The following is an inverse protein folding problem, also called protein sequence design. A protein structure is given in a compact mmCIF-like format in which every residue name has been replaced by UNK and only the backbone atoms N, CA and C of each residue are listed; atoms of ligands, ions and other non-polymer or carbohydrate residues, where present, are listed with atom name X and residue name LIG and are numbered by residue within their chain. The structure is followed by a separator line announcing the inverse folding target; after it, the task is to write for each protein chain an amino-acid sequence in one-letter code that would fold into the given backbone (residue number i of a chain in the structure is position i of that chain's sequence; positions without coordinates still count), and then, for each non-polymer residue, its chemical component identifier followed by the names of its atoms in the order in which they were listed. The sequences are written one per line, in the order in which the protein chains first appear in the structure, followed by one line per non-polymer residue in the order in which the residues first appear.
data_IF_898265705238
#
_entry.id   IF_898265705238
#
_cell.length_a   1.000
_cell.length_b   1.000
_cell.length_c   1.000
_cell.angle_alpha   90.00
_cell.angle_beta   90.00
_cell.angle_gamma   90.00
#
_symmetry.space_group_name_H-M   'P 1'
#
loop_
_entity.id
_entity.type
_entity.pdbx_description
1 polymer ?
#
# COMPACT_ATOMS: atom_id res chain seq x y z
N UNK A 1 -88.69 8.23 55.64
CA UNK A 1 -87.31 8.96 54.65
C UNK A 1 -86.35 8.23 55.04
N UNK A 2 -85.28 8.00 53.45
CA UNK A 2 -84.36 8.94 53.00
C UNK A 2 -82.87 9.06 53.95
N UNK A 3 -81.67 8.34 53.47
CA UNK A 3 -80.92 8.66 52.08
C UNK A 3 -79.51 7.73 52.63
N UNK A 4 -79.09 7.10 52.26
CA UNK A 4 -78.15 6.64 51.01
C UNK A 4 -77.23 7.95 51.11
N UNK A 5 -75.73 7.50 51.16
CA UNK A 5 -74.65 7.90 50.39
C UNK A 5 -73.65 8.83 51.90
N UNK A 6 -72.42 8.33 51.98
CA UNK A 6 -70.95 8.43 51.13
C UNK A 6 -69.77 8.33 52.37
N UNK A 7 -68.92 7.40 52.22
CA UNK A 7 -67.89 7.67 52.91
C UNK A 7 -67.03 8.66 52.46
N UNK A 8 -66.68 9.63 53.22
CA UNK A 8 -65.74 10.80 52.28
C UNK A 8 -64.59 10.36 51.81
N UNK A 9 -63.87 10.55 50.05
CA UNK A 9 -62.86 10.05 49.50
C UNK A 9 -61.46 11.16 49.90
N UNK A 10 -60.51 10.44 50.26
CA UNK A 10 -59.67 11.58 50.94
C UNK A 10 -59.22 11.84 48.89
N UNK A 11 -58.59 13.09 49.07
CA UNK A 11 -58.02 13.06 47.46
C UNK A 11 -56.78 13.45 47.77
N UNK A 12 -56.09 11.91 46.89
CA UNK A 12 -54.84 11.96 47.15
C UNK A 12 -54.29 13.11 46.01
N UNK A 13 -52.89 13.78 46.23
CA UNK A 13 -52.83 14.15 44.83
C UNK A 13 -52.11 13.60 43.72
N UNK A 14 -52.57 13.97 42.04
CA UNK A 14 -52.48 13.30 41.31
C UNK A 14 -51.02 13.87 41.01
N UNK A 15 -49.78 12.56 41.44
CA UNK A 15 -48.83 12.18 40.23
C UNK A 15 -48.28 12.08 39.22
N UNK A 16 -48.92 12.89 38.08
CA UNK A 16 -48.89 12.77 36.83
C UNK A 16 -47.57 12.02 37.13
N UNK A 17 -47.58 10.46 36.72
CA UNK A 17 -46.47 9.86 36.05
C UNK A 17 -46.40 10.41 34.24
N UNK A 18 -45.77 11.32 34.25
CA UNK A 18 -45.24 11.40 32.69
C UNK A 18 -44.66 9.92 32.29
N UNK A 19 -45.30 9.48 31.31
CA UNK A 19 -44.31 8.45 30.24
C UNK A 19 -42.96 9.54 30.39
N UNK A 20 -42.37 9.10 30.93
CA UNK A 20 -40.89 8.93 30.72
C UNK A 20 -40.71 7.99 29.49
N UNK A 21 -41.18 8.83 28.36
CA UNK A 21 -40.95 8.62 26.86
C UNK A 21 -39.31 8.43 26.34
N UNK A 22 -38.44 7.89 27.50
CA UNK A 22 -36.80 7.30 26.70
C UNK A 22 -36.89 7.68 24.99
N UNK A 23 -36.87 8.95 24.47
CA UNK A 23 -36.50 8.80 23.02
C UNK A 23 -35.29 7.73 22.96
N UNK A 24 -35.88 6.99 21.39
CA UNK A 24 -34.39 6.12 21.82
C UNK A 24 -33.30 7.06 21.57
N UNK A 25 -32.60 7.23 21.93
CA UNK A 25 -30.96 7.60 21.79
C UNK A 25 -30.98 7.65 20.05
N UNK A 26 -31.00 9.03 19.97
CA UNK A 26 -30.84 9.66 18.57
C UNK A 26 -29.50 9.73 17.77
N UNK A 27 -28.78 8.93 18.91
CA UNK A 27 -27.27 8.77 18.79
C UNK A 27 -26.74 7.68 18.00
N UNK A 28 -27.87 6.67 17.76
CA UNK A 28 -27.80 5.27 16.85
C UNK A 28 -28.21 5.39 15.48
N UNK A 29 -29.08 6.28 15.18
CA UNK A 29 -29.68 6.54 14.04
C UNK A 29 -28.61 7.93 12.91
N UNK A 30 -27.78 8.42 13.74
CA UNK A 30 -26.81 9.19 13.40
C UNK A 30 -25.72 8.29 12.05
N UNK A 31 -25.14 7.11 13.31
CA UNK A 31 -24.38 5.94 12.43
C UNK A 31 -24.87 5.46 11.28
N UNK A 32 -26.21 4.52 10.85
CA UNK A 32 -27.41 4.20 10.04
C UNK A 32 -27.20 4.91 8.95
N UNK A 33 -26.61 6.59 8.55
CA UNK A 33 -26.46 6.77 7.82
C UNK A 33 -24.94 7.17 6.99
N UNK A 34 -24.33 6.28 7.13
CA UNK A 34 -22.84 6.38 7.19
C UNK A 34 -22.54 5.69 5.69
N UNK A 35 -23.34 6.41 4.42
CA UNK A 35 -23.00 6.12 3.06
C UNK A 35 -22.62 4.98 3.20
N UNK A 36 -23.55 4.23 2.03
CA UNK A 36 -23.63 2.99 1.30
C UNK A 36 -23.02 3.37 -0.10
N UNK A 37 -22.02 4.75 -0.10
CA UNK A 37 -21.64 5.16 -1.44
C UNK A 37 -20.47 4.24 -1.73
N UNK A 38 -20.62 3.40 -2.83
CA UNK A 38 -19.34 2.69 -3.20
C UNK A 38 -18.33 3.41 -3.13
N UNK A 39 -16.99 2.56 -2.58
CA UNK A 39 -15.80 2.77 -2.30
C UNK A 39 -15.15 2.29 -3.13
N UNK A 40 -14.01 3.14 -3.58
CA UNK A 40 -12.95 3.31 -4.41
C UNK A 40 -11.62 2.19 -4.01
N UNK A 41 -11.33 1.63 -4.91
CA UNK A 41 -9.91 0.57 -4.05
C UNK A 41 -8.93 0.67 -5.56
N UNK A 42 -7.62 0.57 -4.74
CA UNK A 42 -6.53 0.74 -5.50
C UNK A 42 -6.10 -0.89 -5.28
N UNK A 43 -5.84 -1.81 -5.96
CA UNK A 43 -4.97 -3.32 -5.49
C UNK A 43 -3.89 -3.65 -6.60
N UNK A 44 -2.77 -3.17 -6.10
CA UNK A 44 -1.30 -3.63 -6.42
C UNK A 44 -1.42 -5.27 -6.09
N UNK A 45 -0.84 -6.08 -7.41
CA UNK A 45 -0.61 -7.55 -7.10
C UNK A 45 1.25 -7.61 -7.43
N UNK A 46 1.74 -8.53 -6.99
CA UNK A 46 3.03 -9.09 -7.27
C UNK A 46 3.10 -10.26 -7.31
N UNK A 47 3.62 -10.99 -8.39
CA UNK A 47 3.09 -12.64 -8.80
C UNK A 47 4.05 -12.94 -8.97
N UNK A 48 4.72 -14.43 -8.82
CA UNK A 48 6.10 -14.87 -8.91
C UNK A 48 6.17 -14.85 -10.38
N UNK A 49 8.49 -14.55 -10.16
CA UNK A 49 8.96 -14.30 -11.98
C UNK A 49 8.87 -15.74 -12.23
N UNK A 50 8.49 -17.36 -11.83
CA UNK A 50 8.39 -18.70 -12.58
C UNK A 50 7.21 -18.90 -13.44
N UNK A 51 6.49 -17.72 -13.30
CA UNK A 51 4.65 -17.49 -14.25
C UNK A 51 5.10 -17.44 -15.17
N UNK A 52 4.19 -18.18 -16.36
CA UNK A 52 4.06 -16.56 -17.28
C UNK A 52 3.07 -16.08 -17.73
N UNK A 53 3.51 -15.24 -18.35
CA UNK A 53 2.29 -13.94 -18.87
C UNK A 53 0.71 -14.21 -18.87
N UNK A 54 0.44 -15.92 -19.46
CA UNK A 54 -0.96 -16.10 -19.82
C UNK A 54 -1.72 -16.50 -18.67
N UNK A 55 -0.34 -16.81 -17.14
CA UNK A 55 -1.39 -17.57 -16.04
C UNK A 55 -1.42 -15.98 -15.14
N UNK A 56 -0.65 -15.16 -15.46
CA UNK A 56 -1.04 -13.52 -14.87
C UNK A 56 -2.02 -13.33 -15.33
N UNK A 57 -2.98 -13.33 -16.67
CA UNK A 57 -3.77 -12.74 -17.33
C UNK A 57 -4.59 -13.39 -16.73
N UNK A 58 -5.18 -15.06 -16.64
CA UNK A 58 -5.77 -15.48 -15.81
C UNK A 58 -5.85 -15.44 -14.37
N UNK A 59 -5.10 -15.06 -13.66
CA UNK A 59 -5.37 -14.30 -12.28
C UNK A 59 -5.82 -12.93 -12.63
N UNK A 60 -5.86 -12.52 -13.59
CA UNK A 60 -6.38 -11.02 -13.25
C UNK A 60 -7.73 -10.93 -13.58
N UNK A 61 -8.38 -12.73 -14.30
CA UNK A 61 -9.62 -13.05 -14.96
C UNK A 61 -10.41 -13.13 -13.72
N UNK A 62 -9.43 -13.97 -13.25
CA UNK A 62 -10.00 -14.23 -11.81
C UNK A 62 -10.40 -13.63 -10.88
N UNK A 63 -9.81 -12.74 -10.64
CA UNK A 63 -9.95 -11.43 -9.71
C UNK A 63 -11.17 -10.52 -10.45
N UNK A 64 -11.03 -10.14 -11.66
CA UNK A 64 -12.18 -9.34 -12.04
C UNK A 64 -13.65 -9.97 -11.88
N UNK A 65 -13.21 -11.48 -12.04
CA UNK A 65 -14.72 -12.65 -11.94
C UNK A 65 -15.23 -11.74 -10.43
N UNK A 66 -14.79 -12.38 -9.38
CA UNK A 66 -14.92 -12.14 -8.21
C UNK A 66 -15.25 -10.67 -7.85
N UNK A 67 -14.66 -10.10 -8.25
CA UNK A 67 -15.30 -8.78 -7.86
C UNK A 67 -16.71 -7.97 -8.52
N UNK A 68 -16.76 -9.09 -9.76
CA UNK A 68 -18.48 -9.05 -10.44
C UNK A 68 -19.39 -9.58 -9.97
N UNK A 69 -19.06 -10.62 -8.88
CA UNK A 69 -19.60 -11.39 -8.41
C UNK A 69 -20.36 -10.52 -6.96
N UNK A 70 -19.37 -9.69 -6.24
CA UNK A 70 -19.45 -9.20 -5.46
C UNK A 70 -20.62 -7.81 -5.44
N UNK A 71 -20.90 -7.72 -6.37
CA UNK A 71 -21.59 -6.42 -6.98
C UNK A 71 -20.63 -5.13 -7.07
N UNK A 72 -19.22 -5.28 -7.94
CA UNK A 72 -18.48 -4.33 -8.06
C UNK A 72 -18.04 -4.39 -10.09
N UNK A 73 -17.39 -3.48 -9.94
CA UNK A 73 -16.82 -3.15 -11.59
C UNK A 73 -15.57 -2.69 -11.48
N UNK A 74 -14.42 -3.38 -12.17
CA UNK A 74 -13.40 -2.81 -12.37
C UNK A 74 -13.15 -2.33 -13.96
N UNK A 75 -13.09 -1.14 -13.43
CA UNK A 75 -12.49 0.21 -13.86
C UNK A 75 -11.47 0.19 -14.78
N UNK A 76 -10.30 -0.10 -14.20
CA UNK A 76 -9.19 -0.35 -15.10
C UNK A 76 -7.78 -1.29 -14.79
N UNK A 77 -7.66 -1.98 -15.65
CA UNK A 77 -6.71 -3.09 -15.20
C UNK A 77 -4.69 -2.90 -16.19
N UNK A 78 -4.12 -2.63 -15.49
CA UNK A 78 -3.09 -2.41 -15.84
C UNK A 78 -2.05 -3.62 -15.89
N UNK A 79 -1.38 -4.22 -16.97
CA UNK A 79 0.20 -4.97 -16.53
C UNK A 79 1.25 -4.44 -16.83
N UNK A 80 2.22 -4.36 -15.75
CA UNK A 80 3.29 -3.73 -15.86
C UNK A 80 4.26 -4.45 -15.83
N UNK A 81 4.24 -5.44 -16.10
CA UNK A 81 5.65 -6.06 -16.70
C UNK A 81 6.20 -6.70 -15.71
N UNK A 82 7.52 -7.47 -16.07
CA UNK A 82 8.33 -7.93 -14.98
C UNK A 82 9.17 -7.02 -14.29
N UNK A 83 9.30 -6.96 -13.23
CA UNK A 83 10.18 -5.98 -12.63
C UNK A 83 11.32 -6.29 -11.53
N UNK A 84 12.15 -5.90 -11.10
CA UNK A 84 13.22 -6.03 -10.25
C UNK A 84 12.52 -5.78 -8.76
N UNK A 85 12.73 -6.73 -7.66
CA UNK A 85 12.20 -6.31 -6.21
C UNK A 85 13.75 -5.39 -5.53
N UNK A 86 13.67 -4.64 -4.59
CA UNK A 86 14.78 -3.95 -3.53
C UNK A 86 15.12 -5.59 -2.99
N UNK A 87 14.59 -6.52 -2.40
CA UNK A 87 14.47 -7.41 -1.35
C UNK A 87 14.64 -8.33 -1.99
N UNK A 88 14.77 -9.88 -1.93
CA UNK A 88 14.35 -11.04 -2.26
C UNK A 88 12.81 -11.38 -1.18
N UNK A 89 11.95 -11.62 -1.75
CA UNK A 89 10.35 -12.03 -1.14
C UNK A 89 10.46 -13.66 -1.43
N UNK A 90 10.30 -14.51 -0.62
CA UNK A 90 9.98 -16.15 -0.72
C UNK A 90 10.91 -16.58 -2.13
N UNK A 91 12.55 -15.72 -2.13
CA UNK A 91 13.39 -16.52 -3.07
C UNK A 91 12.92 -15.97 -3.72
N UNK A 92 12.24 -15.47 -4.77
CA UNK A 92 11.49 -14.36 -5.87
C UNK A 92 12.74 -13.20 -5.48
N UNK A 93 13.60 -12.79 -6.88
CA UNK A 93 14.59 -11.44 -6.78
C UNK A 93 13.74 -10.76 -7.72
N UNK A 94 12.60 -11.43 -8.43
CA UNK A 94 11.99 -10.10 -9.50
C UNK A 94 10.00 -10.74 -9.19
N UNK A 95 9.50 -9.92 -10.01
CA UNK A 95 8.03 -10.10 -9.98
C UNK A 95 7.61 -9.60 -11.23
N UNK A 96 5.99 -9.95 -11.68
CA UNK A 96 4.84 -9.98 -12.33
C UNK A 96 4.28 -8.64 -11.97
N UNK A 97 4.30 -7.89 -12.04
CA UNK A 97 2.86 -6.62 -11.31
C UNK A 97 2.13 -6.40 -12.01
N UNK A 98 0.86 -6.56 -11.51
CA UNK A 98 -0.65 -5.92 -12.41
C UNK A 98 -1.09 -5.06 -11.35
N UNK A 99 -1.60 -4.14 -11.85
CA UNK A 99 -2.68 -2.69 -10.97
C UNK A 99 -4.36 -2.67 -11.66
N UNK A 100 -4.79 -2.64 -10.18
CA UNK A 100 -6.39 -2.98 -10.87
C UNK A 100 -6.88 -1.26 -9.44
N UNK A 101 -8.08 -0.70 -10.88
CA UNK A 101 -8.79 -0.08 -9.93
C UNK A 101 -10.06 -0.20 -9.87
N UNK A 102 -10.91 -0.75 -8.92
CA UNK A 102 -11.93 -1.30 -8.22
C UNK A 102 -13.03 -0.43 -7.67
N UNK A 103 -14.25 -0.49 -8.21
CA UNK A 103 -15.53 0.35 -7.35
C UNK A 103 -16.32 -0.87 -7.09
N UNK A 104 -16.65 -1.23 -5.29
CA UNK A 104 -16.84 -2.52 -5.11
C UNK A 104 -17.23 -1.99 -3.64
N UNK A 105 -18.15 -2.83 -3.27
CA UNK A 105 -18.43 -2.85 -1.96
C UNK A 105 -17.87 -3.66 -0.73
N UNK A 106 -17.33 -2.96 0.36
CA UNK A 106 -16.58 -3.62 1.17
C UNK A 106 -16.35 -5.14 1.36
N UNK A 107 -17.66 -5.86 1.29
CA UNK A 107 -17.92 -7.58 1.84
C UNK A 107 -16.95 -7.75 0.30
N UNK A 108 -16.85 -6.97 -0.42
CA UNK A 108 -16.32 -7.81 -2.30
C UNK A 108 -14.99 -7.86 -2.21
N UNK A 109 -14.33 -6.83 -1.33
CA UNK A 109 -13.08 -6.47 -1.38
C UNK A 109 -12.25 -7.36 0.17
N UNK A 110 -13.02 -8.19 0.75
CA UNK A 110 -12.79 -8.73 2.04
C UNK A 110 -12.49 -10.07 1.31
N UNK A 111 -13.51 -10.42 0.07
CA UNK A 111 -13.72 -11.88 -0.48
C UNK A 111 -12.23 -12.05 -1.21
N UNK A 112 -11.75 -10.55 -2.58
CA UNK A 112 -11.09 -10.86 -2.91
C UNK A 112 -9.70 -10.50 -2.41
N UNK A 113 -9.39 -10.40 -1.00
CA UNK A 113 -8.16 -10.56 -0.68
C UNK A 113 -8.03 -12.06 -0.13
N UNK A 114 -8.78 -12.43 0.62
CA UNK A 114 -9.50 -13.84 0.61
C UNK A 114 -9.05 -14.75 -0.53
N UNK A 115 -8.98 -14.49 -1.56
CA UNK A 115 -8.54 -15.28 -2.52
C UNK A 115 -6.85 -14.79 -2.87
N UNK A 116 -6.91 -13.78 -2.77
CA UNK A 116 -5.53 -13.53 -3.14
C UNK A 116 -4.66 -13.86 -2.29
N UNK A 117 -4.55 -14.51 -0.77
CA UNK A 117 -3.97 -15.39 0.46
C UNK A 117 -3.97 -16.45 0.35
N UNK A 118 -4.85 -17.09 -0.85
CA UNK A 118 -4.88 -18.15 -0.88
C UNK A 118 -4.13 -18.40 -1.90
N UNK A 119 -4.00 -17.46 -2.88
CA UNK A 119 -3.12 -17.97 -4.44
C UNK A 119 -2.17 -18.47 -3.87
N UNK A 120 -1.19 -19.36 -4.10
CA UNK A 120 0.40 -19.40 -3.53
C UNK A 120 1.17 -18.73 -4.86
N UNK A 121 0.41 -17.70 -6.04
CA UNK A 121 1.36 -17.23 -7.13
C UNK A 121 1.24 -16.27 -6.80
N UNK A 122 0.85 -15.75 -6.15
CA UNK A 122 0.98 -14.25 -5.52
C UNK A 122 1.95 -14.62 -4.22
N UNK A 123 2.85 -13.41 -4.61
CA UNK A 123 3.82 -12.89 -3.26
C UNK A 123 3.87 -12.14 -2.46
N UNK A 124 3.05 -11.14 -3.07
CA UNK A 124 2.50 -9.78 -2.10
C UNK A 124 1.27 -9.06 -2.81
N UNK A 125 0.42 -8.38 -2.55
CA UNK A 125 -0.85 -8.05 -2.37
C UNK A 125 -0.79 -6.77 -1.84
N UNK A 126 -1.46 -5.52 -2.43
CA UNK A 126 -1.79 -4.46 -1.14
C UNK A 126 -3.35 -3.57 -1.82
N UNK A 127 -4.15 -3.84 -1.22
CA UNK A 127 -5.14 -2.79 -1.21
C UNK A 127 -5.34 -1.72 -1.01
N UNK A 128 -5.51 -0.40 -1.21
CA UNK A 128 -5.63 0.55 -0.81
C UNK A 128 -7.19 1.18 -1.38
N UNK A 129 -7.81 1.88 0.32
CA UNK A 129 -9.27 2.97 -0.71
C UNK A 129 -8.77 4.15 -0.67
N UNK A 130 -9.30 4.95 -1.61
CA UNK A 130 -9.05 6.02 -2.59
C UNK A 130 -10.55 6.75 -2.49
N UNK A 131 -10.10 8.29 -2.67
CA UNK A 131 -11.76 9.21 -2.42
C UNK A 131 -11.85 9.25 -4.43
N UNK A 132 -10.74 9.22 -4.87
CA UNK A 132 -11.22 9.30 -6.11
C UNK A 132 -10.40 8.43 -7.48
N UNK A 133 -10.38 8.18 -8.34
CA UNK A 133 -9.77 7.28 -9.08
C UNK A 133 -9.39 7.92 -10.40
N UNK A 134 -8.08 8.25 -10.37
CA UNK A 134 -7.28 8.38 -11.56
C UNK A 134 -7.36 7.15 -12.78
N UNK A 135 -8.19 8.12 -13.71
CA UNK A 135 -8.38 6.99 -14.90
C UNK A 135 -6.96 7.21 -15.69
N UNK A 136 -6.10 8.25 -15.88
CA UNK A 136 -4.75 8.70 -16.21
C UNK A 136 -4.15 7.38 -16.24
N UNK A 137 -2.77 6.76 -17.45
CA UNK A 137 -2.11 5.95 -17.43
C UNK A 137 -1.40 6.10 -16.18
N UNK A 138 -1.54 4.76 -15.73
CA UNK A 138 -0.57 4.87 -14.36
C UNK A 138 1.47 5.44 -14.29
N UNK A 139 1.72 6.06 -13.01
CA UNK A 139 2.67 6.88 -13.41
C UNK A 139 4.14 5.90 -13.94
N UNK A 140 3.82 4.42 -13.64
CA UNK A 140 4.71 3.37 -14.02
C UNK A 140 4.77 3.09 -15.71
N UNK A 141 3.70 3.28 -16.22
CA UNK A 141 3.64 3.70 -17.91
C UNK A 141 4.06 4.92 -18.34
N UNK A 142 3.91 5.49 -17.60
CA UNK A 142 4.31 7.28 -18.45
C UNK A 142 5.88 7.05 -18.50
N UNK A 143 6.43 6.35 -17.34
CA UNK A 143 7.84 6.52 -16.97
C UNK A 143 8.72 6.10 -18.57
N UNK A 144 8.39 4.67 -19.12
CA UNK A 144 8.66 3.79 -20.12
C UNK A 144 8.59 4.47 -21.58
N UNK A 145 7.46 5.37 -21.66
CA UNK A 145 7.31 6.22 -23.17
C UNK A 145 8.52 7.41 -23.05
N UNK A 146 8.95 7.77 -21.83
CA UNK A 146 10.17 8.96 -21.92
C UNK A 146 11.10 8.41 -23.22
N UNK A 147 11.14 8.88 -24.60
CA UNK A 147 13.00 8.32 -24.84
C UNK A 147 14.32 8.58 -24.60
N UNK A 148 14.90 7.92 -24.16
CA UNK A 148 16.02 7.42 -23.87
C UNK A 148 16.94 8.64 -24.36
N UNK A 149 17.05 9.72 -23.28
CA UNK A 149 18.23 10.72 -24.03
C UNK A 149 18.94 9.77 -24.40
N UNK A 150 19.39 10.21 -26.20
CA UNK A 150 20.59 9.86 -26.86
C UNK A 150 21.88 10.19 -26.23
N UNK A 151 22.11 9.44 -25.40
CA UNK A 151 23.42 9.12 -24.80
C UNK A 151 24.51 10.45 -24.53
N UNK A 152 24.75 11.60 -24.10
CA UNK A 152 25.87 12.61 -24.20
C UNK A 152 26.98 11.82 -24.46
N UNK A 153 27.32 10.53 -24.69
CA UNK A 153 28.67 9.52 -24.47
C UNK A 153 29.14 9.66 -25.97
N UNK A 154 28.81 10.72 -26.53
CA UNK A 154 29.63 10.53 -28.72
C UNK A 154 30.39 11.73 -28.15
N UNK A 155 31.32 12.62 -27.56
CA UNK A 155 31.38 14.22 -27.65
C UNK A 155 32.46 14.50 -26.54
N UNK A 156 33.14 13.74 -25.84
CA UNK A 156 34.20 13.86 -25.10
C UNK A 156 35.45 13.14 -25.39
N UNK A 157 35.73 12.82 -26.88
CA UNK A 157 36.99 12.42 -27.49
C UNK A 157 37.43 13.62 -28.49
N UNK A 158 38.01 14.91 -27.91
CA UNK A 158 38.16 16.10 -28.78
C UNK A 158 38.65 16.80 -27.65
N UNK A 159 39.76 17.35 -27.85
CA UNK A 159 40.19 18.76 -26.66
C UNK A 159 40.95 18.23 -25.56
N UNK A 160 41.59 17.22 -25.56
CA UNK A 160 42.57 16.99 -24.13
C UNK A 160 43.76 17.83 -25.31
N UNK A 161 44.26 19.44 -24.74
CA UNK A 161 45.68 19.87 -25.32
C UNK A 161 46.98 18.91 -24.50
N UNK A 162 47.57 19.11 -25.15
CA UNK A 162 48.91 18.21 -24.64
C UNK A 162 49.64 19.34 -23.91
N UNK A 163 49.76 18.58 -22.59
CA UNK A 163 49.71 19.41 -21.36
C UNK A 163 51.57 19.73 -21.56
N UNK A 164 52.04 20.87 -22.56
CA UNK A 164 53.06 21.45 -22.29
C UNK A 164 53.79 21.70 -20.72
N UNK A 165 55.19 21.22 -20.76
CA UNK A 165 55.55 21.04 -19.85
C UNK A 165 56.07 22.17 -18.82
N UNK A 166 54.93 21.32 -18.02
CA UNK A 166 55.39 22.93 -16.64
C UNK A 166 56.39 22.38 -15.55
N UNK A 167 57.04 23.12 -15.87
CA UNK A 167 58.39 22.95 -15.28
C UNK A 167 57.71 22.82 -13.65
N UNK A 168 59.11 22.40 -12.96
CA UNK A 168 59.47 22.46 -11.50
C UNK A 168 58.51 22.71 -10.57
N UNK A 169 57.47 21.51 -9.63
CA UNK A 169 57.59 21.49 -8.77
C UNK A 169 58.03 20.21 -7.54
N UNK A 170 59.24 20.87 -7.24
CA UNK A 170 59.65 20.26 -5.69
C UNK A 170 58.41 20.27 -4.54
N UNK A 171 58.64 19.50 -3.96
CA UNK A 171 57.74 19.23 -2.96
C UNK A 171 57.12 17.66 -3.30
N UNK A 172 57.95 16.40 -3.41
CA UNK A 172 57.73 14.83 -3.07
C UNK A 172 57.88 14.93 -1.60
N UNK A 173 56.76 15.26 -1.15
CA UNK A 173 56.53 14.53 0.24
C UNK A 173 57.12 13.10 0.50
N UNK A 174 58.04 12.57 1.75
CA UNK A 174 58.12 11.42 1.83
C UNK A 174 57.02 10.05 2.28
N UNK A 175 56.65 9.86 1.79
CA UNK A 175 55.39 8.84 2.36
C UNK A 175 56.13 8.40 3.33
N UNK A 176 55.83 8.69 4.58
CA UNK A 176 55.93 8.15 6.08
C UNK A 176 55.71 6.57 5.91
N UNK A 177 56.50 5.75 6.68
CA UNK A 177 56.32 4.06 6.13
C UNK A 177 55.47 3.68 7.05
N UNK A 178 54.01 3.33 6.34
CA UNK A 178 52.92 3.07 7.11
C UNK A 178 53.55 0.88 7.88
N UNK A 179 53.55 1.09 9.23
CA UNK A 179 54.03 0.15 10.27
C UNK A 179 53.14 -1.08 9.40
N UNK A 180 53.57 -2.13 9.40
CA UNK A 180 53.36 -3.54 9.15
C UNK A 180 51.79 -3.74 10.49
N UNK A 181 51.09 -4.80 10.37
CA UNK A 181 50.38 -5.40 11.22
C UNK A 181 50.18 -6.07 12.14
N UNK A 182 51.74 -6.55 12.29
CA UNK A 182 51.62 -7.53 13.02
C UNK A 182 52.25 -6.78 14.98
N UNK A 183 52.19 -5.41 15.18
CA UNK A 183 51.89 -4.90 16.31
C UNK A 183 50.90 -4.92 17.41
N UNK A 184 49.31 -5.22 16.80
CA UNK A 184 48.50 -5.11 17.60
C UNK A 184 48.11 -6.70 18.11
N UNK A 185 49.24 -6.72 19.43
CA UNK A 185 48.70 -7.89 20.35
C UNK A 185 49.01 -7.19 21.95
N UNK A 186 48.03 -6.61 22.29
CA UNK A 186 47.85 -6.80 23.58
C UNK A 186 48.30 -8.60 24.46
N UNK A 187 49.44 -8.57 25.16
CA UNK A 187 49.65 -8.87 26.17
C UNK A 187 48.39 -9.12 27.35
N UNK A 188 47.61 -10.73 27.66
CA UNK A 188 47.00 -10.84 28.68
C UNK A 188 47.79 -11.44 29.35
N UNK A 189 48.26 -10.07 30.56
CA UNK A 189 48.76 -10.69 31.87
C UNK A 189 47.63 -10.76 32.96
N UNK A 190 47.48 -11.20 33.62
CA UNK A 190 47.85 -11.67 34.86
C UNK A 190 47.22 -11.02 36.34
N UNK A 191 46.07 -11.28 36.56
CA UNK A 191 45.20 -11.05 38.07
C UNK A 191 45.46 -11.86 38.67
N UNK A 192 46.40 -11.56 39.95
CA UNK A 192 46.81 -12.24 41.33
C UNK A 192 44.89 -12.63 42.15
#
# INVERSE_FOLDING_TARGET
MRASRNPCRIPTPEVRLCPFVVKPRQEEKRKAKRDHRMAFYECVLIARQDIATTQVDTLGDDLTTIVTEGGGSVLKREYWGLRALNFRIKKNRKGHYAFFNIDAPAPAVHELERRLRLNEDVIRHMVVRVEALEEAPSAMMQKNDRPERPGRRGERFGDRPERGERGDRGDRFPRGDRPERSERRPQREGAE
#
